data_IF_053405745807
#
_entry.id   IF_053405745807
#
_cell.length_a   1.000
_cell.length_b   1.000
_cell.length_c   1.000
_cell.angle_alpha   90.00
_cell.angle_beta   90.00
_cell.angle_gamma   90.00
#
_symmetry.space_group_name_H-M   'P 1'
#
loop_
_entity.id
_entity.type
_entity.pdbx_description
1 polymer ?
#
# COMPACT_ATOMS: atom_id res chain seq x y z
N UNK A 1 -34.42 -92.96 -9.42
CA UNK A 1 -35.42 -91.28 -9.55
C UNK A 1 -34.09 -90.78 -8.70
N UNK A 2 -33.25 -90.00 -9.42
CA UNK A 2 -31.82 -89.32 -9.26
C UNK A 2 -32.50 -88.02 -9.18
N UNK A 3 -32.41 -87.63 -7.96
CA UNK A 3 -32.68 -86.18 -7.57
C UNK A 3 -31.20 -85.03 -7.69
N UNK A 4 -31.75 -84.55 -9.15
CA UNK A 4 -30.61 -83.57 -9.49
C UNK A 4 -30.53 -82.33 -8.59
N UNK A 5 -29.22 -82.25 -7.60
CA UNK A 5 -28.83 -81.55 -7.02
C UNK A 5 -28.48 -79.66 -7.73
N UNK A 6 -29.41 -79.02 -8.48
CA UNK A 6 -28.69 -78.35 -8.57
C UNK A 6 -27.60 -76.95 -7.63
N UNK A 7 -26.50 -77.53 -8.12
CA UNK A 7 -25.25 -76.76 -7.37
C UNK A 7 -25.54 -74.94 -7.16
N UNK A 8 -25.97 -74.49 -6.33
CA UNK A 8 -26.23 -72.87 -6.10
C UNK A 8 -24.96 -72.32 -5.91
N UNK A 9 -23.70 -72.89 -5.58
CA UNK A 9 -22.66 -72.39 -5.58
C UNK A 9 -21.65 -71.59 -6.58
N UNK A 10 -21.73 -71.83 -7.92
CA UNK A 10 -21.34 -70.49 -9.36
C UNK A 10 -22.17 -69.67 -8.71
N UNK A 11 -22.96 -69.58 -8.80
CA UNK A 11 -24.49 -68.19 -8.65
C UNK A 11 -23.72 -67.16 -7.42
N UNK A 12 -23.26 -67.89 -6.68
CA UNK A 12 -22.96 -67.02 -5.14
C UNK A 12 -21.82 -66.53 -5.04
N UNK A 13 -20.93 -67.97 -6.03
CA UNK A 13 -19.52 -67.08 -6.30
C UNK A 13 -19.50 -65.57 -7.20
N UNK A 14 -20.21 -65.54 -8.52
CA UNK A 14 -20.30 -64.49 -9.42
C UNK A 14 -21.48 -63.61 -8.78
N UNK A 15 -21.65 -63.71 -7.54
CA UNK A 15 -22.80 -62.62 -6.87
C UNK A 15 -21.82 -61.38 -6.53
N UNK A 16 -20.51 -62.56 -5.91
CA UNK A 16 -19.95 -61.67 -4.63
C UNK A 16 -19.11 -61.08 -5.64
N UNK A 17 -18.34 -61.48 -6.79
CA UNK A 17 -17.53 -61.07 -7.51
C UNK A 17 -18.16 -59.49 -8.29
N UNK A 18 -19.41 -59.39 -8.40
CA UNK A 18 -19.87 -58.40 -9.00
C UNK A 18 -19.99 -57.15 -8.30
N UNK A 19 -20.83 -57.51 -6.87
CA UNK A 19 -20.96 -56.56 -5.76
C UNK A 19 -19.56 -55.85 -5.54
N UNK A 20 -18.17 -56.92 -5.53
CA UNK A 20 -17.18 -56.54 -4.89
C UNK A 20 -16.45 -55.78 -6.19
N UNK A 21 -17.01 -55.87 -7.08
CA UNK A 21 -16.04 -54.78 -8.49
C UNK A 21 -17.28 -53.72 -8.12
N UNK A 22 -18.18 -53.30 -8.33
CA UNK A 22 -19.31 -52.86 -8.00
C UNK A 22 -18.79 -51.56 -6.80
N UNK A 23 -18.72 -52.04 -5.46
CA UNK A 23 -17.83 -51.63 -4.64
C UNK A 23 -16.77 -50.79 -4.45
N UNK A 24 -15.83 -51.60 -5.46
CA UNK A 24 -14.09 -51.00 -5.84
C UNK A 24 -14.63 -49.64 -6.68
N UNK A 25 -15.31 -49.92 -7.40
CA UNK A 25 -15.94 -48.68 -8.27
C UNK A 25 -16.45 -47.28 -7.86
N UNK A 26 -17.07 -47.73 -6.89
CA UNK A 26 -18.35 -46.83 -6.49
C UNK A 26 -17.03 -46.04 -5.15
N UNK A 27 -16.03 -46.51 -4.51
CA UNK A 27 -15.26 -46.21 -3.58
C UNK A 27 -14.28 -45.20 -4.09
N UNK A 28 -13.72 -45.73 -5.65
CA UNK A 28 -13.05 -44.87 -6.79
C UNK A 28 -13.58 -43.71 -7.20
N UNK A 29 -14.70 -43.67 -7.26
CA UNK A 29 -15.30 -42.76 -7.91
C UNK A 29 -15.27 -41.36 -6.96
N UNK A 30 -15.60 -42.01 -5.56
CA UNK A 30 -15.73 -41.21 -4.21
C UNK A 30 -14.34 -40.55 -3.79
N UNK A 31 -13.50 -41.22 -3.99
CA UNK A 31 -12.13 -40.59 -3.55
C UNK A 31 -11.67 -39.38 -4.89
N UNK A 32 -12.40 -39.51 -6.24
CA UNK A 32 -11.58 -38.94 -7.24
C UNK A 32 -12.77 -38.01 -7.11
N UNK A 33 -14.11 -37.62 -6.49
CA UNK A 33 -14.65 -36.48 -6.30
C UNK A 33 -14.11 -36.01 -5.41
N UNK A 34 -14.06 -36.26 -4.19
CA UNK A 34 -13.65 -35.61 -3.13
C UNK A 34 -11.84 -35.47 -3.36
N UNK A 35 -10.95 -35.86 -4.63
CA UNK A 35 -9.78 -34.96 -4.72
C UNK A 35 -10.22 -33.69 -5.61
N UNK A 36 -10.76 -34.10 -6.64
CA UNK A 36 -11.76 -32.84 -7.22
C UNK A 36 -12.12 -31.38 -6.47
N UNK A 37 -13.00 -31.71 -5.58
CA UNK A 37 -13.24 -30.90 -4.44
C UNK A 37 -12.32 -30.46 -3.67
N UNK A 38 -11.26 -30.72 -3.41
CA UNK A 38 -10.32 -30.58 -2.63
C UNK A 38 -9.22 -29.23 -3.18
N UNK A 39 -9.36 -30.03 -4.60
CA UNK A 39 -8.19 -29.20 -5.60
C UNK A 39 -9.31 -28.32 -5.89
N UNK A 40 -10.46 -28.00 -6.13
CA UNK A 40 -11.49 -26.56 -6.72
C UNK A 40 -11.34 -25.94 -5.50
N UNK A 41 -11.46 -26.61 -4.24
CA UNK A 41 -11.17 -25.78 -2.88
C UNK A 41 -10.02 -25.04 -3.20
N UNK A 42 -8.98 -25.83 -3.44
CA UNK A 42 -7.67 -24.92 -3.05
C UNK A 42 -7.63 -23.56 -3.74
N UNK A 43 -8.23 -24.11 -5.67
CA UNK A 43 -7.60 -23.14 -6.49
C UNK A 43 -8.44 -21.79 -6.24
N UNK A 44 -9.69 -22.24 -5.41
CA UNK A 44 -10.72 -20.88 -5.44
C UNK A 44 -10.00 -19.79 -4.25
N UNK A 45 -9.38 -20.70 -3.30
CA UNK A 45 -8.28 -19.80 -1.90
C UNK A 45 -7.68 -19.26 -2.91
N UNK A 46 -6.78 -19.69 -3.57
CA UNK A 46 -5.76 -19.26 -4.46
C UNK A 46 -5.99 -18.41 -5.26
N UNK A 47 -7.22 -18.54 -5.96
CA UNK A 47 -7.74 -16.93 -6.82
C UNK A 47 -7.96 -15.95 -5.91
N UNK A 48 -8.74 -16.25 -4.86
CA UNK A 48 -9.21 -15.12 -3.47
C UNK A 48 -8.03 -14.35 -3.60
N UNK A 49 -7.38 -15.19 -2.54
CA UNK A 49 -5.47 -14.57 -2.22
C UNK A 49 -5.44 -13.58 -3.08
N UNK A 50 -5.32 -14.13 -4.53
CA UNK A 50 -4.65 -13.22 -5.66
C UNK A 50 -5.23 -11.98 -5.94
N UNK A 51 -6.66 -11.95 -6.14
CA UNK A 51 -7.38 -11.25 -6.24
C UNK A 51 -6.92 -10.12 -4.81
N UNK A 52 -7.37 -10.51 -3.79
CA UNK A 52 -6.55 -9.55 -2.86
C UNK A 52 -5.44 -9.18 -2.86
N UNK A 53 -4.12 -9.61 -3.33
CA UNK A 53 -3.32 -8.71 -3.23
C UNK A 53 -3.27 -7.87 -4.29
N UNK A 54 -3.98 -8.29 -5.54
CA UNK A 54 -3.87 -7.39 -6.44
C UNK A 54 -4.95 -5.58 -6.09
N UNK A 55 -5.69 -6.22 -5.31
CA UNK A 55 -6.17 -5.03 -4.64
C UNK A 55 -5.34 -4.38 -3.91
N UNK A 56 -5.08 -4.75 -3.07
CA UNK A 56 -4.12 -4.00 -1.82
C UNK A 56 -3.13 -3.32 -2.40
N UNK A 57 -2.23 -4.15 -3.44
CA UNK A 57 -1.36 -3.69 -4.36
C UNK A 57 -1.83 -2.40 -4.95
N UNK A 58 -2.96 -2.02 -5.36
CA UNK A 58 -3.29 -0.90 -5.74
C UNK A 58 -3.40 0.00 -5.42
N UNK A 59 -4.67 -0.09 -3.96
CA UNK A 59 -4.50 0.75 -2.95
C UNK A 59 -3.24 1.28 -2.58
N UNK A 60 -2.43 0.68 -2.23
CA UNK A 60 -0.64 1.12 -1.70
C UNK A 60 -0.56 2.18 -3.00
N UNK A 61 -0.77 2.03 -4.39
CA UNK A 61 0.07 2.55 -5.07
C UNK A 61 -0.83 4.12 -5.32
N UNK A 62 -1.96 3.69 -5.61
CA UNK A 62 -2.85 5.16 -4.89
C UNK A 62 -2.63 6.39 -3.98
N UNK A 63 -2.57 5.71 -2.77
CA UNK A 63 -2.32 6.04 -1.61
C UNK A 63 -0.86 6.46 -1.41
N UNK A 64 -0.14 5.94 -2.23
CA UNK A 64 1.29 6.94 -2.49
C UNK A 64 1.53 7.40 -3.24
N UNK A 65 1.06 7.55 -4.97
CA UNK A 65 0.76 8.21 -5.55
C UNK A 65 0.07 9.43 -5.16
N UNK A 66 -0.81 9.46 -4.48
CA UNK A 66 -1.16 10.41 -4.01
C UNK A 66 -0.56 11.39 -2.76
N UNK A 67 0.13 10.72 -2.42
CA UNK A 67 0.88 11.87 -0.90
C UNK A 67 2.46 12.21 -1.76
N UNK A 68 2.67 11.31 -2.50
CA UNK A 68 3.92 12.10 -3.18
C UNK A 68 3.70 13.67 -3.90
N UNK A 69 2.59 13.31 -4.14
CA UNK A 69 2.16 14.89 -5.32
C UNK A 69 1.57 15.56 -4.52
N UNK A 70 1.09 15.33 -3.17
CA UNK A 70 1.13 16.37 -2.30
C UNK A 70 2.35 17.04 -1.87
N UNK A 71 3.57 15.84 -1.68
CA UNK A 71 4.71 16.59 -0.95
C UNK A 71 5.34 17.38 -1.78
N UNK A 72 5.32 16.86 -3.46
CA UNK A 72 5.73 18.05 -4.26
C UNK A 72 5.29 19.32 -4.90
N UNK A 73 3.79 19.16 -4.33
CA UNK A 73 3.30 20.38 -4.46
C UNK A 73 3.40 21.36 -3.25
N UNK A 74 3.36 20.52 -2.25
CA UNK A 74 4.18 21.45 -0.33
C UNK A 74 4.89 22.27 -1.06
N UNK A 75 6.10 21.23 -1.53
CA UNK A 75 7.70 22.21 -1.97
C UNK A 75 7.52 22.71 -3.16
N UNK A 76 6.90 22.74 -3.99
CA UNK A 76 6.69 24.14 -5.06
C UNK A 76 5.80 25.47 -4.68
N UNK A 77 4.94 24.91 -3.60
CA UNK A 77 4.22 26.46 -3.23
C UNK A 77 4.87 27.10 -2.42
N UNK A 78 5.90 26.46 -1.76
CA UNK A 78 6.38 26.78 -0.75
C UNK A 78 8.07 27.59 -1.24
N UNK A 79 8.47 27.15 -2.51
CA UNK A 79 9.48 27.29 -3.16
C UNK A 79 9.24 28.81 -4.12
N UNK A 80 7.62 28.92 -4.68
CA UNK A 80 7.03 29.82 -5.15
C UNK A 80 6.63 31.23 -3.71
N UNK A 81 6.46 31.07 -3.22
CA UNK A 81 6.27 31.85 -1.49
C UNK A 81 7.16 32.72 -1.04
N UNK A 82 9.04 31.94 -1.09
CA UNK A 82 10.03 31.97 -0.82
C UNK A 82 10.61 33.02 -1.84
N UNK A 83 10.36 33.17 -2.97
CA UNK A 83 10.68 33.58 -4.63
C UNK A 83 9.59 35.04 -4.42
N UNK A 84 8.48 35.37 -3.78
CA UNK A 84 7.42 36.30 -3.44
C UNK A 84 7.86 37.04 -2.38
N UNK A 85 8.69 36.60 -0.94
CA UNK A 85 9.21 37.47 -0.22
C UNK A 85 10.73 38.15 -0.48
N UNK A 86 11.66 37.00 -1.37
CA UNK A 86 12.91 37.64 -1.48
C UNK A 86 13.07 38.10 -2.66
N UNK A 87 12.70 37.45 -3.39
CA UNK A 87 12.78 38.24 -5.36
C UNK A 87 11.82 39.42 -5.71
N UNK A 88 10.72 39.32 -4.77
CA UNK A 88 9.66 40.17 -4.99
C UNK A 88 9.05 41.42 -4.26
N UNK A 89 9.61 40.89 -3.03
CA UNK A 89 9.55 41.52 -2.07
C UNK A 89 7.78 41.90 -1.68
N UNK A 90 7.17 40.90 -1.94
CA UNK A 90 5.16 40.75 -2.17
C UNK A 90 5.45 39.40 -1.09
N UNK A 91 4.99 40.93 0.78
CA UNK A 91 4.32 39.37 1.91
C UNK A 91 3.15 39.42 1.39
N UNK A 92 2.17 39.79 0.50
CA UNK A 92 0.86 39.69 0.20
C UNK A 92 0.83 38.62 -0.21
N UNK A 93 1.64 38.16 -1.69
CA UNK A 93 1.39 36.96 -2.75
C UNK A 93 1.82 36.11 -1.75
N UNK A 94 3.08 36.09 -0.87
CA UNK A 94 3.63 35.15 -0.02
C UNK A 94 2.28 34.47 1.23
N UNK A 95 1.63 35.25 1.24
CA UNK A 95 0.50 34.95 2.40
C UNK A 95 -0.33 34.13 1.72
N UNK A 96 -1.15 34.61 0.54
CA UNK A 96 -1.90 33.82 -0.12
C UNK A 96 -1.10 32.46 -0.14
N UNK A 97 0.05 32.22 -0.92
CA UNK A 97 0.36 30.70 -1.04
C UNK A 97 0.36 30.28 0.49
N UNK A 98 1.05 30.86 1.30
CA UNK A 98 0.89 30.29 2.82
C UNK A 98 -0.52 29.60 3.10
N UNK A 99 -1.79 30.28 2.68
CA UNK A 99 -3.03 29.85 2.84
C UNK A 99 -3.52 28.67 2.01
N UNK A 100 -2.72 28.77 0.98
CA UNK A 100 -2.87 27.62 0.10
C UNK A 100 -1.79 26.20 0.68
N UNK A 101 -0.43 26.09 1.51
CA UNK A 101 0.23 25.68 2.10
C UNK A 101 -0.76 25.03 3.24
N UNK A 102 -1.49 25.43 4.29
CA UNK A 102 -2.35 25.07 5.28
C UNK A 102 -3.10 23.97 4.77
N UNK A 103 -4.01 24.70 3.84
CA UNK A 103 -4.71 23.55 3.06
C UNK A 103 -3.66 22.11 2.39
N UNK A 104 -2.80 22.47 1.81
CA UNK A 104 -1.97 21.00 1.41
C UNK A 104 -1.44 20.46 2.61
N UNK A 105 -1.23 21.13 3.84
CA UNK A 105 -0.97 20.13 5.69
C UNK A 105 -2.04 19.46 5.79
N UNK A 106 -3.34 19.87 5.80
CA UNK A 106 -4.47 19.31 6.15
C UNK A 106 -4.76 18.15 5.04
N UNK A 107 -4.09 18.03 3.56
CA UNK A 107 -4.71 17.11 2.76
C UNK A 107 -3.16 15.77 2.75
N UNK A 108 -2.28 16.75 3.28
CA UNK A 108 -0.81 15.80 3.38
C UNK A 108 -1.26 14.79 5.07
N UNK A 109 -2.06 15.72 6.24
CA UNK A 109 -2.22 14.90 7.30
C UNK A 109 -3.21 14.03 6.89
N UNK A 110 -4.58 14.08 6.26
CA UNK A 110 -5.01 12.92 6.00
C UNK A 110 -4.42 11.56 5.17
N UNK A 111 -3.96 12.18 3.92
CA UNK A 111 -3.21 11.25 3.43
C UNK A 111 -2.72 10.20 3.66
N UNK A 112 -1.77 10.58 5.28
CA UNK A 112 -0.54 10.25 5.99
C UNK A 112 -1.63 8.59 6.54
N UNK A 113 -2.66 9.19 7.07
CA UNK A 113 -3.84 8.11 7.72
C UNK A 113 -4.18 7.37 6.80
N UNK A 114 -4.89 7.25 4.97
CA UNK A 114 -4.25 6.46 4.27
C UNK A 114 -2.98 5.83 4.14
N UNK A 115 -2.21 5.76 3.99
CA UNK A 115 -0.95 5.25 4.02
C UNK A 115 -0.92 4.28 5.09
N UNK A 116 -1.31 5.05 6.56
CA UNK A 116 -0.75 4.21 7.72
C UNK A 116 -1.81 2.84 7.65
N UNK A 117 -2.69 2.86 6.96
CA UNK A 117 -3.94 1.13 6.97
C UNK A 117 -3.13 0.51 5.90
N UNK A 118 -2.72 0.86 5.01
CA UNK A 118 -2.22 0.17 3.68
C UNK A 118 -0.94 -0.05 3.45
N UNK A 119 0.05 0.99 4.20
CA UNK A 119 2.13 0.82 3.76
C UNK A 119 2.09 -0.34 5.00
N UNK A 120 3.98 -0.68 4.78
CA UNK A 120 5.04 -1.09 5.14
C UNK A 120 4.98 0.14 6.22
N UNK A 121 5.96 -0.15 7.52
CA UNK A 121 6.53 0.40 8.40
C UNK A 121 7.46 1.22 7.59
N UNK A 122 8.45 0.60 6.82
CA UNK A 122 9.05 1.79 6.00
C UNK A 122 8.51 3.05 5.35
N UNK A 123 7.48 3.10 4.95
CA UNK A 123 6.36 3.56 3.95
C UNK A 123 6.17 4.98 5.25
N UNK A 124 5.27 4.48 6.03
CA UNK A 124 4.70 5.05 7.34
C UNK A 124 5.84 6.17 7.84
N UNK A 125 6.81 5.65 8.56
CA UNK A 125 7.94 6.19 8.68
C UNK A 125 8.17 7.75 7.29
N UNK A 126 8.51 7.02 6.71
CA UNK A 126 8.34 8.11 5.55
C UNK A 126 7.89 8.84 5.42
N UNK A 127 5.77 8.66 5.44
CA UNK A 127 5.37 9.37 5.19
C UNK A 127 5.31 10.81 6.42
N UNK A 128 5.40 10.06 7.64
CA UNK A 128 5.58 11.30 8.97
C UNK A 128 6.50 12.00 8.77
N UNK A 129 7.64 11.54 8.22
CA UNK A 129 9.13 12.10 8.16
C UNK A 129 8.82 13.46 6.82
N UNK A 130 7.80 13.17 5.97
CA UNK A 130 7.52 14.14 4.78
C UNK A 130 6.60 14.93 5.95
N UNK A 131 5.15 14.71 6.55
CA UNK A 131 4.37 15.60 7.48
C UNK A 131 4.88 16.61 8.18
N UNK A 132 5.77 15.70 9.09
CA UNK A 132 6.78 16.87 10.20
C UNK A 132 7.30 17.57 9.38
N UNK A 133 8.51 17.62 8.24
CA UNK A 133 8.82 18.50 7.53
C UNK A 133 7.90 19.71 6.94
N UNK A 134 6.96 18.94 6.08
CA UNK A 134 6.04 19.86 5.47
C UNK A 134 5.75 21.46 6.74
N UNK A 135 5.23 20.71 7.84
CA UNK A 135 4.47 21.53 8.82
C UNK A 135 5.88 22.48 9.34
N UNK A 136 6.98 21.83 9.60
CA UNK A 136 8.39 22.94 10.41
C UNK A 136 8.54 23.39 9.30
N UNK A 137 7.99 23.75 7.85
CA UNK A 137 8.79 24.43 6.58
C UNK A 137 7.47 25.52 6.61
N UNK A 138 6.27 25.36 6.53
CA UNK A 138 5.38 26.12 6.32
C UNK A 138 5.17 27.28 7.88
N UNK A 139 5.66 26.46 9.26
CA UNK A 139 6.09 27.48 10.40
C UNK A 139 7.02 28.53 10.33
N UNK A 140 7.71 28.05 9.44
CA UNK A 140 9.17 29.28 9.06
C UNK A 140 8.55 30.18 8.68
N UNK A 141 8.03 29.45 7.17
CA UNK A 141 7.57 30.44 5.88
C UNK A 141 6.52 31.78 7.09
N UNK A 142 5.67 31.31 7.69
CA UNK A 142 4.88 32.25 8.56
C UNK A 142 5.80 33.11 9.18
N UNK A 143 6.78 32.82 10.02
CA UNK A 143 7.39 33.52 10.65
C UNK A 143 8.19 34.64 9.64
N UNK A 144 9.09 33.76 8.53
CA UNK A 144 9.31 34.79 7.27
C UNK A 144 8.43 35.98 7.09
N UNK A 145 7.06 35.42 6.25
CA UNK A 145 6.04 36.78 6.36
C UNK A 145 5.87 37.76 7.38
N UNK A 146 5.66 37.51 8.32
CA UNK A 146 5.66 38.16 9.62
C UNK A 146 6.95 39.49 9.87
N UNK A 147 8.23 38.69 9.73
CA UNK A 147 9.18 39.18 9.65
C UNK A 147 9.23 40.88 8.34
N UNK A 148 9.05 40.18 7.12
CA UNK A 148 8.83 40.82 6.36
C UNK A 148 7.80 41.92 6.44
N UNK A 149 6.43 41.57 6.74
CA UNK A 149 5.74 42.82 6.91
C UNK A 149 5.82 43.88 8.82
N UNK A 150 6.87 43.36 9.50
CA UNK A 150 7.67 44.58 10.21
C UNK A 150 8.39 44.98 9.41
N UNK A 151 8.69 45.11 8.44
CA UNK A 151 10.19 46.05 7.94
C UNK A 151 11.27 45.31 8.46
N UNK A 152 11.73 44.32 9.07
CA UNK A 152 12.97 43.87 9.73
C UNK A 152 13.77 43.48 8.61
N UNK A 153 13.81 43.39 7.19
CA UNK A 153 14.00 42.73 6.23
C UNK A 153 15.69 42.60 5.76
N UNK A 154 16.43 42.93 7.04
CA UNK A 154 18.07 42.72 7.46
C UNK A 154 18.21 41.10 7.56
N UNK A 155 17.36 40.26 7.74
CA UNK A 155 17.53 39.01 8.28
C UNK A 155 17.64 37.95 7.04
N UNK A 156 19.01 38.03 6.62
CA UNK A 156 19.33 37.22 5.64
C UNK A 156 19.56 35.43 6.21
N UNK A 157 19.70 35.33 7.71
CA UNK A 157 19.48 34.17 8.48
C UNK A 157 18.41 33.14 8.23
N UNK A 158 16.97 34.13 7.89
CA UNK A 158 15.79 33.66 8.56
C UNK A 158 15.56 32.96 6.03
N UNK A 159 15.65 33.41 5.55
CA UNK A 159 16.47 33.20 4.55
C UNK A 159 16.92 31.61 4.03
N UNK A 160 17.95 31.49 4.28
CA UNK A 160 19.10 30.67 4.22
C UNK A 160 17.82 29.71 4.93
N UNK A 161 17.38 30.45 6.01
CA UNK A 161 16.86 28.71 7.13
C UNK A 161 15.52 28.09 5.90
N UNK A 162 14.64 28.91 5.12
CA UNK A 162 14.10 28.54 4.23
C UNK A 162 14.17 27.82 3.19
N UNK A 163 15.45 28.21 2.61
CA UNK A 163 15.88 27.45 1.39
C UNK A 163 16.39 26.27 1.93
N UNK A 164 16.82 25.95 3.01
CA UNK A 164 17.51 24.56 3.42
C UNK A 164 15.78 23.80 4.27
N UNK A 165 15.28 24.38 4.16
CA UNK A 165 14.44 23.57 5.24
C UNK A 165 13.38 22.80 3.32
N UNK A 166 13.20 23.80 2.62
CA UNK A 166 12.79 23.40 1.59
C UNK A 166 13.42 21.96 0.83
N UNK A 167 15.03 21.67 1.14
CA UNK A 167 15.64 21.22 0.39
C UNK A 167 15.43 19.43 1.22
N UNK A 168 15.24 20.07 2.80
CA UNK A 168 14.96 19.15 3.41
C UNK A 168 13.63 18.57 2.96
N UNK A 169 12.45 18.92 2.98
CA UNK A 169 11.11 18.70 2.20
C UNK A 169 10.84 17.95 0.91
N UNK A 170 11.60 18.60 0.33
CA UNK A 170 11.91 17.76 -1.41
C UNK A 170 13.21 15.88 -0.92
N UNK A 171 14.13 16.42 -0.42
CA UNK A 171 14.79 15.55 0.37
C UNK A 171 13.52 14.38 1.24
N UNK A 172 12.91 14.55 2.22
CA UNK A 172 11.56 13.33 2.62
C UNK A 172 10.81 13.43 1.40
N UNK A 173 10.43 14.05 0.39
CA UNK A 173 9.33 13.44 -0.25
C UNK A 173 9.89 12.58 -1.30
N UNK A 174 11.48 12.26 -1.49
CA UNK A 174 11.98 11.14 -2.60
C UNK A 174 12.41 9.88 -1.98
N UNK A 175 12.68 10.01 -0.08
CA UNK A 175 12.79 9.16 0.48
C UNK A 175 11.31 8.51 0.71
N UNK A 176 10.45 9.13 0.74
CA UNK A 176 8.77 8.47 0.75
C UNK A 176 9.18 7.73 -0.79
N UNK A 177 9.70 7.79 -1.57
CA UNK A 177 9.43 7.77 -3.17
C UNK A 177 10.05 6.45 -3.46
N UNK A 178 11.14 6.56 -2.45
CA UNK A 178 12.17 5.67 -2.36
C UNK A 178 11.31 3.75 -1.69
N UNK A 179 11.22 4.26 -0.16
CA UNK A 179 10.14 3.52 0.06
C UNK A 179 9.11 3.08 0.07
N UNK A 180 8.08 3.80 -1.12
CA UNK A 180 7.20 3.10 -1.51
C UNK A 180 7.00 2.45 -3.02
N UNK A 181 8.79 2.45 -3.57
CA UNK A 181 9.04 2.13 -4.72
C UNK A 181 9.60 0.35 -4.54
N UNK A 182 10.29 0.59 -3.29
CA UNK A 182 10.69 -0.79 -2.80
C UNK A 182 9.55 -1.38 -1.83
N UNK A 183 8.59 -1.12 -1.24
CA UNK A 183 7.30 -1.46 -0.78
C UNK A 183 6.35 -2.48 -1.85
N UNK A 184 6.28 -1.92 -3.24
CA UNK A 184 5.65 -1.87 -4.41
C UNK A 184 6.18 -3.33 -4.92
N UNK A 185 7.70 -3.81 -4.67
CA UNK A 185 8.49 -4.49 -5.71
C UNK A 185 8.57 -5.83 -4.99
N UNK A 186 8.26 -5.69 -3.72
CA UNK A 186 8.24 -7.33 -2.68
C UNK A 186 6.91 -7.62 -3.36
N UNK A 187 7.39 -8.88 -3.71
CA UNK A 187 6.22 -9.96 -3.88
C UNK A 187 5.52 -10.84 -2.49
N UNK A 188 4.38 -11.15 -2.55
CA UNK A 188 3.77 -11.37 -1.68
C UNK A 188 4.37 -12.98 -1.25
N UNK A 189 5.41 -13.80 -2.00
CA UNK A 189 6.42 -14.95 -1.93
C UNK A 189 7.34 -14.75 -0.96
N UNK A 190 8.05 -13.56 -1.13
CA UNK A 190 9.32 -13.52 -0.81
C UNK A 190 9.54 -13.42 0.76
N UNK A 191 8.70 -13.23 1.58
CA UNK A 191 8.23 -12.96 3.15
C UNK A 191 8.87 -14.13 3.72
N UNK A 192 8.33 -15.91 3.31
CA UNK A 192 7.76 -16.56 3.68
C UNK A 192 9.19 -17.30 4.47
N UNK A 193 10.13 -17.45 3.82
CA UNK A 193 11.66 -18.25 4.64
C UNK A 193 12.60 -17.69 5.54
N UNK A 194 12.29 -16.20 6.66
CA UNK A 194 12.82 -15.88 7.57
C UNK A 194 12.17 -16.38 8.68
N UNK A 195 12.69 -17.49 9.20
CA UNK A 195 12.19 -17.62 10.83
C UNK A 195 11.37 -19.42 11.20
N UNK A 196 12.41 -20.06 10.59
CA UNK A 196 11.91 -21.22 11.80
C UNK A 196 12.89 -21.73 12.30
#
# INVERSE_FOLDING_TARGET
MAAGGTSIAPYLITASATLSGVAITAAFAEYRERRRSREERQRERDRVTEERWKWLRQERRQAYAALVHLGFQAAATLLEAASQLHDKGDPKGALELWTRLDELQDAIHAQVADVQLVGSEAVITAAHTLRRSARRTAGLLSQSVDAAKRKKADDDTATDGLSQRIRLLYGATNDLVAAATEDLRVSPGDGGEADT
#
